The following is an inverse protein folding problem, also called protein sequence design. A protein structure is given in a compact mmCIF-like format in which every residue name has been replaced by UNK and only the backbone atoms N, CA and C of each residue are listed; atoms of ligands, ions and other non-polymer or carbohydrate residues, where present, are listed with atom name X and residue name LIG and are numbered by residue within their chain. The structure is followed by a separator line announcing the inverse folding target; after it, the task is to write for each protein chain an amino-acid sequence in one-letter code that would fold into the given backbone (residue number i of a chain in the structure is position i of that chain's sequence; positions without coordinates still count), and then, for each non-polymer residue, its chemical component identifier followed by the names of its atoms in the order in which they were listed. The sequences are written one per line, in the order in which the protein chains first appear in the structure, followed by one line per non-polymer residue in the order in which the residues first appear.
data_IF_347866573139
#
_entry.id   IF_347866573139
#
_cell.length_a   1.000
_cell.length_b   1.000
_cell.length_c   1.000
_cell.angle_alpha   90.00
_cell.angle_beta   90.00
_cell.angle_gamma   90.00
#
_symmetry.space_group_name_H-M   'P 1'
#
loop_
_entity.id
_entity.type
_entity.pdbx_description
1 polymer ?
#
# COMPACT_ATOMS: atom_id res chain seq x y z
N UNK A 1 -0.10 -9.02 41.91
CA UNK A 1 1.18 -7.78 41.94
C UNK A 1 -0.46 -7.18 40.89
N UNK A 2 -0.81 -6.08 41.52
CA UNK A 2 -1.98 -5.52 40.20
C UNK A 2 -0.97 -4.18 39.23
N UNK A 3 -0.63 -4.33 38.28
CA UNK A 3 -0.15 -3.56 37.48
C UNK A 3 -1.40 -2.66 36.50
N UNK A 4 -1.72 -1.45 37.41
CA UNK A 4 -2.39 -0.62 36.75
C UNK A 4 -1.77 0.25 35.31
N UNK A 5 -2.14 0.03 34.18
CA UNK A 5 -2.01 0.75 33.43
C UNK A 5 -2.51 1.38 32.80
N UNK A 6 -2.11 2.48 31.79
CA UNK A 6 -3.08 3.85 30.96
C UNK A 6 -2.92 3.03 29.48
N UNK A 7 -3.61 2.57 29.13
CA UNK A 7 -3.19 2.73 27.42
C UNK A 7 -3.66 3.76 26.45
N UNK A 8 -2.56 4.51 26.20
CA UNK A 8 -2.90 5.70 25.46
C UNK A 8 -3.43 5.66 23.65
N UNK A 9 -3.98 6.18 22.77
CA UNK A 9 -4.05 6.27 21.81
C UNK A 9 -2.70 6.13 20.94
N UNK A 10 -1.88 6.46 21.33
CA UNK A 10 -0.35 6.26 20.57
C UNK A 10 -0.14 5.22 20.84
N UNK A 11 -0.17 4.20 21.78
CA UNK A 11 0.10 3.14 22.48
C UNK A 11 0.06 2.48 21.08
N UNK A 12 -1.68 2.13 20.92
CA UNK A 12 -2.45 1.47 20.03
C UNK A 12 -2.05 1.59 18.82
N UNK A 13 -1.79 2.71 19.02
CA UNK A 13 -1.38 3.36 16.83
C UNK A 13 -0.04 2.35 16.65
N UNK A 14 0.89 2.63 17.63
CA UNK A 14 2.27 2.08 17.46
C UNK A 14 2.08 0.68 17.73
N UNK A 15 1.72 -0.17 18.43
CA UNK A 15 1.40 -1.09 18.15
C UNK A 15 0.78 -1.65 16.96
N UNK A 16 -0.19 -1.26 16.47
CA UNK A 16 -0.59 -1.80 15.21
C UNK A 16 0.24 -1.13 13.75
N UNK A 17 1.26 -0.57 14.26
CA UNK A 17 2.35 -0.21 12.51
C UNK A 17 3.28 -1.25 13.15
N UNK A 18 3.40 -1.71 14.53
CA UNK A 18 4.81 -3.02 14.80
C UNK A 18 4.05 -4.19 14.20
N UNK A 19 3.12 -4.14 14.77
CA UNK A 19 2.11 -5.97 14.26
C UNK A 19 2.32 -5.79 12.74
N UNK A 20 2.19 -4.40 11.61
CA UNK A 20 2.22 -4.70 10.29
C UNK A 20 3.41 -4.61 9.62
N UNK A 21 5.09 -4.43 10.83
CA UNK A 21 6.06 -4.99 10.14
C UNK A 21 6.80 -6.12 10.83
N UNK A 22 5.99 -6.84 11.57
CA UNK A 22 6.62 -7.86 12.24
C UNK A 22 6.01 -9.18 11.66
N UNK A 23 4.66 -8.90 11.57
CA UNK A 23 3.82 -10.02 11.55
C UNK A 23 3.92 -10.64 9.86
N UNK A 24 4.15 -11.79 9.66
CA UNK A 24 4.27 -12.88 8.63
C UNK A 24 2.71 -12.94 7.25
N UNK A 25 2.12 -12.33 8.22
CA UNK A 25 0.56 -12.28 7.13
C UNK A 25 0.53 -11.26 6.82
N UNK A 26 0.71 -9.92 7.45
CA UNK A 26 0.79 -8.81 7.05
C UNK A 26 1.53 -8.17 6.62
N UNK A 27 3.56 -9.08 6.24
CA UNK A 27 4.19 -9.04 4.87
C UNK A 27 4.22 -9.32 3.94
N UNK A 28 2.91 -10.47 3.89
CA UNK A 28 2.58 -11.22 2.84
C UNK A 28 1.31 -10.40 2.11
N UNK A 29 0.69 -10.08 2.60
CA UNK A 29 -0.60 -8.91 2.20
C UNK A 29 0.44 -7.61 1.56
N UNK A 30 0.84 -6.94 2.59
CA UNK A 30 2.07 -6.05 2.21
C UNK A 30 2.63 -6.02 0.71
N UNK A 31 3.27 -7.36 0.24
CA UNK A 31 4.01 -7.78 -0.87
C UNK A 31 2.99 -7.58 -2.00
N UNK A 32 1.94 -8.58 -1.57
CA UNK A 32 0.78 -8.07 -2.84
C UNK A 32 -0.10 -7.29 -2.93
N UNK A 33 0.12 -6.34 -1.92
CA UNK A 33 -0.75 -4.95 -2.56
C UNK A 33 0.52 -3.82 -2.85
N UNK A 34 1.66 -4.10 -2.62
CA UNK A 34 3.34 -3.00 -2.77
C UNK A 34 3.05 -3.83 -4.46
N UNK A 35 3.16 -4.93 -4.94
CA UNK A 35 3.89 -5.50 -5.99
C UNK A 35 2.76 -6.29 -6.87
N UNK A 36 2.31 -6.95 -6.43
CA UNK A 36 0.74 -7.69 -7.26
C UNK A 36 0.07 -7.38 -7.80
N UNK A 37 -0.28 -6.17 -7.13
CA UNK A 37 -1.74 -5.13 -7.41
C UNK A 37 -1.31 -4.21 -8.32
N UNK A 38 -0.19 -3.66 -8.38
CA UNK A 38 0.09 -2.24 -9.70
C UNK A 38 0.13 -2.78 -10.63
N UNK A 39 0.95 -4.36 -10.69
CA UNK A 39 1.46 -5.14 -12.22
C UNK A 39 -0.07 -5.37 -13.02
N UNK A 40 -1.18 -5.86 -11.96
CA UNK A 40 -2.52 -6.22 -12.47
C UNK A 40 -3.17 -5.23 -13.16
N UNK A 41 -2.56 -3.62 -12.30
CA UNK A 41 -3.52 -2.68 -12.74
C UNK A 41 -2.44 -1.59 -13.98
N UNK A 42 -1.37 -1.97 -14.36
CA UNK A 42 -0.42 -1.86 -15.23
C UNK A 42 -1.40 -2.59 -16.47
N UNK A 43 -1.66 -3.65 -16.49
CA UNK A 43 -2.41 -3.70 -17.94
C UNK A 43 -3.43 -3.42 -18.38
N UNK A 44 -4.44 -2.69 -17.52
CA UNK A 44 -5.32 -1.89 -18.07
C UNK A 44 -4.98 -0.24 -18.40
N UNK A 45 -3.48 -0.36 -17.94
CA UNK A 45 -2.98 0.79 -18.33
C UNK A 45 -2.49 0.94 -19.59
N UNK A 46 -2.34 -0.15 -20.43
CA UNK A 46 -1.07 -0.30 -21.38
C UNK A 46 -2.39 -0.21 -22.64
N UNK A 47 -3.62 -1.22 -22.32
CA UNK A 47 -4.88 -1.44 -23.32
C UNK A 47 -4.93 -0.37 -23.63
N UNK A 48 -5.76 0.73 -22.74
CA UNK A 48 -6.01 1.82 -22.78
C UNK A 48 -5.36 2.55 -23.98
N UNK A 49 -4.09 2.65 -23.72
CA UNK A 49 -3.83 3.63 -24.58
C UNK A 49 -3.33 2.93 -26.17
N UNK A 50 -3.03 1.70 -26.52
CA UNK A 50 -3.21 1.15 -27.80
C UNK A 50 -4.41 0.73 -28.23
N UNK A 51 -4.92 0.37 -27.30
CA UNK A 51 -6.34 0.14 -27.82
C UNK A 51 -7.34 0.97 -28.50
N UNK A 52 -7.73 2.07 -26.91
CA UNK A 52 -8.71 3.00 -27.20
C UNK A 52 -8.03 4.02 -28.12
N UNK A 53 -6.77 5.03 -27.50
CA UNK A 53 -6.55 5.79 -28.30
C UNK A 53 -5.52 5.30 -29.42
N UNK A 54 -5.42 4.53 -30.00
CA UNK A 54 -4.25 3.80 -31.26
C UNK A 54 -2.82 4.12 -31.33
N UNK A 55 -2.53 4.72 -29.71
CA UNK A 55 -1.02 5.14 -29.83
C UNK A 55 -0.36 4.05 -29.97
N UNK A 56 1.03 4.57 -30.32
CA UNK A 56 2.15 3.74 -30.31
C UNK A 56 2.46 2.52 -28.89
N UNK A 57 2.58 1.07 -28.78
CA UNK A 57 2.78 0.46 -27.60
C UNK A 57 4.39 1.31 -26.87
N UNK A 58 4.96 1.63 -27.13
CA UNK A 58 6.28 2.21 -26.86
C UNK A 58 5.93 3.72 -25.37
N UNK A 59 4.94 4.09 -25.98
CA UNK A 59 4.53 5.11 -24.86
C UNK A 59 3.96 4.58 -23.40
N UNK A 60 2.88 3.53 -24.07
CA UNK A 60 2.22 3.60 -23.07
C UNK A 60 3.20 2.06 -21.92
N UNK A 61 3.88 1.47 -22.68
CA UNK A 61 4.82 0.63 -22.09
C UNK A 61 6.06 1.38 -21.01
N UNK A 62 6.31 2.57 -21.08
CA UNK A 62 6.77 3.33 -20.62
C UNK A 62 5.64 4.39 -19.48
N UNK A 63 4.51 4.33 -19.69
CA UNK A 63 3.50 4.72 -18.81
C UNK A 63 3.39 3.69 -17.74
N UNK A 64 3.00 2.73 -18.50
CA UNK A 64 3.16 1.42 -17.39
C UNK A 64 4.06 1.62 -15.95
N UNK A 65 5.32 1.48 -17.05
CA UNK A 65 6.65 1.05 -16.18
C UNK A 65 6.92 2.50 -15.12
N UNK A 66 5.75 3.38 -15.35
CA UNK A 66 6.60 5.03 -14.65
C UNK A 66 5.48 4.55 -13.64
N UNK A 67 3.96 3.85 -13.50
CA UNK A 67 3.97 4.20 -12.71
C UNK A 67 3.82 2.61 -11.56
N UNK A 68 4.56 1.48 -12.32
CA UNK A 68 4.69 0.71 -11.76
C UNK A 68 5.49 1.12 -10.57
N UNK A 69 7.10 2.17 -11.04
CA UNK A 69 7.97 2.37 -10.31
C UNK A 69 7.62 3.85 -9.15
N UNK A 70 6.63 4.81 -8.84
CA UNK A 70 6.44 5.41 -8.60
C UNK A 70 5.22 5.13 -7.28
N UNK A 71 4.75 3.57 -7.65
CA UNK A 71 3.64 2.81 -6.82
C UNK A 71 4.92 2.18 -5.76
N UNK A 72 5.50 1.40 -6.30
CA UNK A 72 6.67 0.65 -5.41
C UNK A 72 7.11 1.24 -4.18
N UNK A 73 7.58 2.99 -5.11
CA UNK A 73 8.44 3.32 -4.15
C UNK A 73 7.23 4.32 -3.03
N UNK A 74 6.51 4.64 -3.27
CA UNK A 74 5.72 5.61 -2.72
C UNK A 74 4.31 4.61 -1.73
N UNK A 75 4.33 3.18 -2.04
CA UNK A 75 3.47 2.74 -1.53
C UNK A 75 3.79 2.38 0.00
N UNK A 76 4.86 2.56 0.90
CA UNK A 76 5.45 2.01 1.94
C UNK A 76 4.71 2.81 2.64
N UNK A 77 5.10 4.05 2.22
CA UNK A 77 4.48 5.59 3.10
C UNK A 77 2.89 5.53 3.37
N UNK A 78 2.31 5.24 2.17
CA UNK A 78 1.08 5.31 1.75
C UNK A 78 0.44 4.01 2.82
N UNK A 79 0.81 3.30 3.17
CA UNK A 79 0.30 1.75 3.76
C UNK A 79 -0.10 2.21 4.99
N UNK A 80 1.99 2.46 5.85
CA UNK A 80 1.63 3.15 7.20
C UNK A 80 0.43 4.41 7.74
N UNK A 81 0.23 5.34 6.59
CA UNK A 81 -0.28 6.43 7.11
C UNK A 81 -2.05 5.80 6.92
N UNK A 82 -2.18 4.85 6.13
CA UNK A 82 -3.72 4.14 5.88
C UNK A 82 -3.53 3.68 7.55
N UNK A 83 -2.75 2.85 7.32
CA UNK A 83 -3.61 1.81 9.13
C UNK A 83 -3.22 2.95 10.28
N UNK A 84 -2.38 3.91 10.15
CA UNK A 84 -2.77 5.13 11.31
C UNK A 84 -4.00 5.41 10.99
N UNK A 85 -4.60 5.51 10.30
CA UNK A 85 -5.62 6.65 9.99
C UNK A 85 -6.99 5.48 10.37
N UNK A 86 -6.67 4.43 10.07
CA UNK A 86 -8.05 3.29 10.24
C UNK A 86 -7.70 3.02 11.68
N UNK A 87 -6.36 2.53 12.22
CA UNK A 87 -6.52 2.56 13.90
C UNK A 87 -7.06 4.13 14.48
N UNK A 88 -6.69 4.73 14.22
CA UNK A 88 -7.34 6.37 15.42
C UNK A 88 -8.53 5.95 14.88
N UNK A 89 -9.51 5.76 13.71
CA UNK A 89 -10.79 5.90 13.49
C UNK A 89 -11.61 5.31 14.22
N UNK A 90 -10.98 3.97 14.87
CA UNK A 90 -11.58 2.23 15.19
C UNK A 90 -11.30 2.78 16.85
N UNK A 91 -10.97 3.76 17.42
CA UNK A 91 -10.44 4.09 19.12
C UNK A 91 -11.27 5.40 19.26
N UNK A 92 -11.51 6.11 18.12
CA UNK A 92 -12.43 7.45 18.23
C UNK A 92 -14.08 7.74 18.18
#
# INVERSE_FOLDING_TARGET
MKIDFKITKDDYISFNLHHLENSKSQKSTFNILRYAVPIVLSIPIYFTGTGIFNQPNIYWIIVAIVFLVIWILTYPKQYKKLVAKETDKLIS
#
